data_IF_158782309248
#
_entry.id   IF_158782309248
#
_cell.length_a   1.000
_cell.length_b   1.000
_cell.length_c   1.000
_cell.angle_alpha   90.00
_cell.angle_beta   90.00
_cell.angle_gamma   90.00
#
_symmetry.space_group_name_H-M   'P 1'
#
loop_
_entity.id
_entity.type
_entity.pdbx_description
1 polymer ?
#
# COMPACT_ATOMS: atom_id res chain seq x y z
N UNK A 1 -30.01 5.58 1.79
CA UNK A 1 -28.13 5.52 1.55
C UNK A 1 -27.09 4.69 2.52
N UNK A 2 -26.25 4.22 2.07
CA UNK A 2 -25.15 3.51 3.91
C UNK A 2 -24.80 4.76 4.51
N UNK A 3 -24.42 6.00 3.93
CA UNK A 3 -24.24 7.32 4.82
C UNK A 3 -25.46 7.24 5.84
N UNK A 4 -26.74 7.62 5.73
CA UNK A 4 -28.03 7.82 6.37
C UNK A 4 -27.76 6.64 7.29
N UNK A 5 -27.90 5.25 7.34
CA UNK A 5 -27.37 4.58 8.26
C UNK A 5 -26.71 4.83 9.04
N UNK A 6 -25.69 4.86 9.00
CA UNK A 6 -24.75 5.49 9.95
C UNK A 6 -25.14 7.19 10.59
N UNK A 7 -25.88 8.15 9.82
CA UNK A 7 -26.09 9.12 10.75
C UNK A 7 -27.06 8.76 11.71
N UNK A 8 -28.11 8.36 11.57
CA UNK A 8 -29.21 7.50 12.15
C UNK A 8 -29.09 6.74 13.16
N UNK A 9 -27.95 6.19 13.17
CA UNK A 9 -27.25 4.86 14.25
C UNK A 9 -27.84 3.88 14.02
N UNK A 10 -28.20 3.53 12.88
CA UNK A 10 -28.99 1.80 12.14
C UNK A 10 -27.50 0.96 12.22
N UNK A 11 -26.44 1.89 11.73
CA UNK A 11 -24.50 1.09 11.46
C UNK A 11 -24.10 2.29 12.31
N UNK A 12 -23.03 1.27 13.08
CA UNK A 12 -22.10 1.96 14.27
C UNK A 12 -20.80 1.70 14.25
N UNK A 13 -19.30 2.24 14.38
CA UNK A 13 -18.50 1.43 14.38
C UNK A 13 -18.62 0.75 16.16
N UNK A 14 -18.23 -0.51 16.59
CA UNK A 14 -18.53 -0.97 17.87
C UNK A 14 -17.25 -0.05 18.49
N UNK A 15 -17.27 0.08 19.77
CA UNK A 15 -16.28 0.49 20.98
C UNK A 15 -16.34 -0.58 21.51
N UNK A 16 -14.73 -1.23 21.65
CA UNK A 16 -14.24 -2.59 21.98
C UNK A 16 -14.62 -2.55 23.73
N UNK A 17 -15.45 -3.83 23.96
CA UNK A 17 -15.51 -4.02 25.28
C UNK A 17 -14.34 -4.39 26.63
N UNK A 18 -13.24 -4.64 26.19
CA UNK A 18 -12.32 -4.64 26.41
C UNK A 18 -10.90 -4.61 25.85
N UNK A 19 -9.84 -3.74 26.50
CA UNK A 19 -8.57 -3.33 25.88
C UNK A 19 -8.13 -4.11 26.09
N UNK A 20 -7.02 -4.22 25.08
CA UNK A 20 -5.63 -5.38 25.40
C UNK A 20 -5.16 -4.69 26.41
N UNK A 21 -4.13 -5.95 26.93
CA UNK A 21 -4.00 -5.66 28.54
C UNK A 21 -2.64 -5.30 28.12
N UNK A 22 -1.71 -4.46 29.26
CA UNK A 22 -0.17 -4.28 29.29
C UNK A 22 0.46 -4.95 29.30
N UNK A 23 1.37 -4.81 28.67
CA UNK A 23 2.91 -5.37 28.83
C UNK A 23 3.43 -4.69 29.59
N UNK A 24 5.01 -4.94 29.94
CA UNK A 24 5.88 -4.33 30.46
C UNK A 24 7.02 -3.95 29.10
N UNK A 25 6.70 -4.26 27.87
CA UNK A 25 7.25 -3.77 26.48
C UNK A 25 7.17 -2.34 26.45
N UNK A 26 8.22 -1.52 26.67
CA UNK A 26 7.51 0.02 25.80
C UNK A 26 8.65 0.68 25.01
N UNK A 27 8.39 1.52 24.21
CA UNK A 27 9.51 2.27 23.74
C UNK A 27 9.39 3.98 24.17
N UNK A 28 10.43 4.21 24.82
CA UNK A 28 10.50 5.44 25.66
C UNK A 28 11.30 6.55 25.29
N UNK A 29 10.73 7.95 25.10
CA UNK A 29 11.75 9.01 24.41
C UNK A 29 12.03 9.92 25.14
N UNK A 30 12.91 10.30 25.90
CA UNK A 30 13.34 11.09 26.93
C UNK A 30 13.87 12.31 26.26
N UNK A 31 12.90 13.61 26.64
CA UNK A 31 13.49 14.95 26.68
C UNK A 31 13.57 15.25 25.43
N UNK A 32 12.27 15.15 24.80
CA UNK A 32 12.19 15.48 23.02
C UNK A 32 11.88 16.89 23.41
N UNK A 33 12.96 17.51 22.48
CA UNK A 33 13.14 18.99 21.77
C UNK A 33 13.39 19.95 20.44
N UNK A 34 12.65 18.86 19.55
CA UNK A 34 13.12 19.13 18.16
C UNK A 34 11.48 20.21 18.22
N UNK A 35 11.58 21.32 17.50
CA UNK A 35 11.27 22.30 16.97
C UNK A 35 9.99 23.02 18.57
N UNK A 36 9.33 22.56 18.32
CA UNK A 36 8.22 23.51 19.76
C UNK A 36 8.11 22.53 20.79
N UNK A 37 8.71 21.07 20.94
CA UNK A 37 8.19 20.05 22.03
C UNK A 37 9.08 21.24 22.77
N UNK A 38 8.49 20.79 23.98
CA UNK A 38 9.08 21.40 25.26
C UNK A 38 9.56 20.12 26.05
N UNK A 39 10.52 19.57 26.12
CA UNK A 39 11.64 18.68 26.79
C UNK A 39 10.36 17.94 27.26
N UNK A 40 9.77 17.09 26.87
CA UNK A 40 9.15 16.02 27.01
C UNK A 40 9.51 14.38 26.94
N UNK A 41 9.08 13.87 28.07
CA UNK A 41 9.35 12.83 28.30
C UNK A 41 8.17 11.79 27.90
N UNK A 42 8.13 10.59 26.85
CA UNK A 42 6.84 9.82 26.49
C UNK A 42 7.20 8.31 26.41
N UNK A 43 5.98 7.63 26.72
CA UNK A 43 6.21 6.18 26.79
C UNK A 43 5.20 5.50 26.43
N UNK A 44 5.41 4.54 24.48
CA UNK A 44 4.85 4.04 24.04
C UNK A 44 4.57 2.78 24.21
N UNK A 45 3.52 2.39 24.50
CA UNK A 45 3.19 0.90 24.93
C UNK A 45 3.46 -0.20 23.98
N UNK A 46 4.08 -1.12 23.93
CA UNK A 46 3.98 -2.31 22.86
C UNK A 46 2.81 -2.93 22.73
N UNK A 47 2.56 -3.58 21.55
CA UNK A 47 1.06 -4.83 21.24
C UNK A 47 0.04 -4.36 21.59
N UNK A 48 -0.07 -2.70 21.59
CA UNK A 48 -1.31 -1.73 21.18
C UNK A 48 -1.73 -1.17 20.12
N UNK A 49 -3.09 -1.31 20.00
CA UNK A 49 -3.40 0.16 19.13
C UNK A 49 -2.96 1.45 20.16
N UNK A 50 -2.24 2.47 19.07
CA UNK A 50 -1.76 3.68 20.37
C UNK A 50 -2.11 4.64 19.21
N UNK A 51 -3.30 5.81 19.93
CA UNK A 51 -3.56 7.29 18.73
C UNK A 51 -3.05 8.06 19.64
N UNK A 52 -2.42 8.90 18.86
CA UNK A 52 -1.71 10.07 19.36
C UNK A 52 -2.68 10.96 18.59
N UNK A 53 -3.31 12.00 19.90
CA UNK A 53 -3.77 12.89 19.16
C UNK A 53 -3.53 14.21 19.70
N UNK A 54 -3.90 15.40 19.29
CA UNK A 54 -3.72 17.18 19.16
C UNK A 54 -4.20 17.97 18.56
N UNK A 55 -4.37 19.28 18.48
CA UNK A 55 -4.83 20.04 17.61
C UNK A 55 -3.22 19.90 16.54
N UNK A 56 -3.41 20.96 15.48
CA UNK A 56 -2.93 21.33 14.06
C UNK A 56 -1.50 22.33 15.42
N UNK A 57 -0.49 21.95 14.49
CA UNK A 57 1.16 22.92 15.14
C UNK A 57 0.80 22.13 16.89
N UNK A 58 0.69 21.10 17.28
CA UNK A 58 0.71 20.45 18.46
C UNK A 58 2.25 19.67 18.80
N UNK A 59 2.88 19.51 17.62
CA UNK A 59 4.02 18.87 17.70
C UNK A 59 3.78 17.14 17.55
N UNK A 60 2.79 16.69 17.13
CA UNK A 60 2.27 15.42 16.97
C UNK A 60 3.68 14.32 15.80
N UNK A 61 3.67 15.46 14.61
CA UNK A 61 4.16 14.88 13.23
C UNK A 61 6.04 14.71 13.65
N UNK A 62 6.16 16.33 14.39
CA UNK A 62 7.73 15.89 15.19
C UNK A 62 7.87 15.14 16.07
N UNK A 63 6.99 14.67 17.06
CA UNK A 63 7.25 13.84 17.98
C UNK A 63 7.65 12.37 16.85
N UNK A 64 6.34 12.21 16.23
CA UNK A 64 6.82 10.49 15.59
C UNK A 64 7.37 10.60 14.15
N UNK A 65 7.24 11.27 13.27
CA UNK A 65 8.64 10.92 12.41
C UNK A 65 9.84 11.38 12.52
N UNK A 66 9.78 13.11 13.03
CA UNK A 66 11.52 13.36 13.44
C UNK A 66 11.95 12.98 14.26
N UNK A 67 11.66 12.21 15.20
CA UNK A 67 12.14 12.01 16.59
C UNK A 67 11.99 9.76 16.50
N UNK A 68 10.75 9.94 16.74
CA UNK A 68 10.51 8.56 16.80
C UNK A 68 10.77 7.94 16.38
N UNK A 69 10.58 7.77 14.82
CA UNK A 69 10.61 6.83 13.49
C UNK A 69 12.14 6.70 13.42
N UNK A 70 12.71 8.85 13.04
CA UNK A 70 14.42 7.98 12.43
C UNK A 70 15.12 7.84 13.56
N UNK A 71 15.07 7.82 14.63
CA UNK A 71 15.72 6.94 16.04
C UNK A 71 15.75 5.57 16.05
N UNK A 72 14.28 5.12 15.75
CA UNK A 72 14.26 3.97 15.47
C UNK A 72 14.95 2.98 13.94
N UNK A 73 14.91 4.29 13.07
CA UNK A 73 15.19 4.06 11.75
C UNK A 73 16.87 3.67 11.71
N UNK A 74 17.40 4.77 12.60
CA UNK A 74 18.63 4.84 12.80
C UNK A 74 19.07 3.61 13.80
N UNK A 75 18.76 2.91 14.38
CA UNK A 75 19.01 2.15 15.45
C UNK A 75 19.07 0.32 14.89
N UNK A 76 17.94 -0.13 14.41
CA UNK A 76 17.21 -0.98 13.66
C UNK A 76 17.91 -0.64 11.93
N UNK A 77 17.83 0.16 11.13
CA UNK A 77 18.13 0.13 9.85
C UNK A 77 19.48 0.50 9.36
N UNK A 78 19.81 1.32 10.55
CA UNK A 78 21.12 2.14 10.37
C UNK A 78 21.35 3.26 9.39
N UNK A 79 19.96 4.07 9.19
CA UNK A 79 19.60 5.23 8.45
C UNK A 79 20.11 6.08 8.93
N UNK A 80 20.99 6.81 7.47
CA UNK A 80 21.36 8.03 7.65
C UNK A 80 21.32 9.21 8.01
N UNK A 81 19.70 9.23 8.44
CA UNK A 81 18.85 10.40 8.66
C UNK A 81 19.12 10.55 10.07
N UNK A 82 19.26 12.29 10.40
CA UNK A 82 19.65 12.47 11.80
C UNK A 82 18.33 12.59 12.50
N UNK A 83 17.79 12.04 13.44
CA UNK A 83 16.33 12.31 14.63
C UNK A 83 16.43 13.42 15.13
N UNK A 84 15.64 14.38 15.32
CA UNK A 84 15.16 15.63 15.85
C UNK A 84 15.93 15.31 17.10
N UNK A 85 15.73 16.14 17.74
CA UNK A 85 16.57 16.97 19.12
C UNK A 85 15.82 16.21 20.36
N UNK A 86 16.58 14.90 20.94
CA UNK A 86 16.02 13.94 22.04
C UNK A 86 17.30 13.80 22.84
N UNK A 87 17.13 13.72 24.10
CA UNK A 87 17.82 12.85 24.87
C UNK A 87 18.57 11.41 24.52
N UNK A 88 17.72 10.37 24.50
CA UNK A 88 17.80 8.91 24.49
C UNK A 88 16.25 8.41 24.09
N UNK A 89 16.50 7.61 23.43
CA UNK A 89 15.63 6.10 22.57
C UNK A 89 15.51 4.87 23.90
N UNK A 90 14.55 4.38 24.75
CA UNK A 90 14.79 3.40 25.24
C UNK A 90 13.66 2.25 24.82
N UNK A 91 14.59 1.09 25.16
CA UNK A 91 13.17 -0.23 24.60
C UNK A 91 13.45 -0.39 23.10
N UNK A 92 13.74 0.31 22.58
CA UNK A 92 14.02 -0.04 21.07
C UNK A 92 14.16 -1.58 20.79
N UNK A 93 15.32 -2.16 21.54
CA UNK A 93 15.48 -3.54 21.21
C UNK A 93 14.13 -4.48 21.20
N UNK A 94 13.34 -3.83 21.61
CA UNK A 94 11.76 -4.81 21.43
C UNK A 94 10.97 -4.69 20.22
N UNK A 95 11.75 -4.34 19.81
CA UNK A 95 11.07 -3.82 17.79
C UNK A 95 12.02 -4.20 16.79
N UNK A 96 11.93 -5.17 16.05
CA UNK A 96 12.72 -5.40 14.87
C UNK A 96 12.81 -4.76 13.75
N UNK A 97 11.49 -4.14 13.66
CA UNK A 97 10.63 -3.55 12.48
C UNK A 97 9.64 -1.98 12.46
N UNK A 98 10.46 -0.80 11.87
CA UNK A 98 9.89 -0.05 12.00
C UNK A 98 9.20 0.44 10.88
N UNK A 99 7.87 0.71 10.58
CA UNK A 99 7.65 1.04 9.08
C UNK A 99 6.36 2.23 8.95
N UNK A 100 6.98 3.01 8.17
CA UNK A 100 5.47 4.41 7.64
C UNK A 100 4.74 4.20 6.79
N UNK A 101 3.46 4.01 7.33
CA UNK A 101 2.65 3.47 6.22
C UNK A 101 1.94 5.00 5.85
N UNK A 102 2.34 6.15 5.08
CA UNK A 102 1.89 7.52 4.50
C UNK A 102 1.18 7.39 3.04
N UNK A 103 0.50 8.78 3.25
CA UNK A 103 0.00 9.07 1.77
C UNK A 103 0.58 9.27 0.79
N UNK A 104 1.74 9.66 0.80
CA UNK A 104 2.76 9.93 -0.34
C UNK A 104 2.51 8.79 -1.55
N UNK A 105 2.51 8.68 -2.85
CA UNK A 105 2.68 8.45 -3.56
C UNK A 105 3.06 6.63 -3.85
N UNK A 106 2.51 5.78 -4.27
CA UNK A 106 3.32 4.54 -4.26
C UNK A 106 4.20 4.18 -5.37
N UNK A 107 4.27 5.32 -6.15
CA UNK A 107 5.46 5.63 -7.45
C UNK A 107 4.78 6.61 -8.27
N UNK A 108 6.04 6.98 -8.74
CA UNK A 108 5.94 8.76 -9.91
C UNK A 108 5.39 7.99 -11.17
N UNK A 109 5.39 7.02 -11.74
CA UNK A 109 5.56 7.04 -13.06
C UNK A 109 4.27 5.64 -13.71
N UNK A 110 3.17 5.41 -14.79
CA UNK A 110 2.42 4.93 -14.92
C UNK A 110 2.73 2.85 -14.77
N UNK A 111 4.26 2.62 -14.65
CA UNK A 111 4.45 1.17 -14.58
C UNK A 111 4.07 0.81 -13.16
N UNK A 112 4.06 1.98 -12.22
CA UNK A 112 3.69 1.56 -10.34
C UNK A 112 2.18 1.61 -10.80
N UNK A 113 1.51 0.61 -10.00
CA UNK A 113 0.08 0.22 -9.83
C UNK A 113 -0.02 -0.87 -8.99
N UNK A 114 -1.14 -1.16 -7.91
CA UNK A 114 -1.54 -2.02 -7.09
C UNK A 114 -0.77 -3.25 -7.36
N UNK A 115 -0.40 -3.82 -8.46
CA UNK A 115 -0.52 -5.55 -8.52
C UNK A 115 0.98 -5.25 -8.64
N UNK A 116 2.07 -4.30 -9.03
CA UNK A 116 3.41 -3.97 -9.02
C UNK A 116 3.73 -3.74 -7.45
N UNK A 117 2.88 -2.87 -7.21
CA UNK A 117 3.38 -2.49 -6.10
C UNK A 117 3.22 -3.49 -4.25
N UNK A 118 2.08 -4.55 -4.28
CA UNK A 118 2.09 -5.29 -3.83
C UNK A 118 3.10 -6.55 -4.04
N UNK A 119 3.42 -7.01 -5.13
CA UNK A 119 3.80 -8.02 -5.36
C UNK A 119 2.95 -9.26 -6.50
N UNK A 120 1.94 -8.62 -6.30
CA UNK A 120 0.63 -10.36 -6.62
C UNK A 120 0.65 -10.03 -8.23
N UNK A 121 1.65 -9.22 -9.18
CA UNK A 121 1.91 -9.28 -10.68
C UNK A 121 2.73 -10.45 -10.82
N UNK A 122 4.04 -10.76 -9.67
CA UNK A 122 4.54 -11.68 -10.42
C UNK A 122 4.19 -13.33 -10.51
N UNK A 123 3.47 -13.40 -9.10
CA UNK A 123 2.48 -15.07 -9.49
C UNK A 123 1.64 -14.96 -10.40
N UNK A 124 0.82 -13.68 -11.00
CA UNK A 124 0.37 -14.12 -12.47
C UNK A 124 0.68 -14.20 -13.69
N UNK A 125 2.17 -13.35 -13.74
CA UNK A 125 2.61 -13.99 -15.12
C UNK A 125 3.71 -15.22 -14.63
N UNK A 126 4.04 -15.63 -13.31
CA UNK A 126 4.54 -17.11 -13.33
C UNK A 126 3.06 -17.83 -13.91
N UNK A 127 1.97 -18.09 -13.40
CA UNK A 127 0.72 -18.44 -14.08
C UNK A 127 0.54 -18.40 -15.18
N UNK A 128 1.14 -17.47 -16.50
CA UNK A 128 0.71 -16.94 -17.77
C UNK A 128 1.36 -17.72 -18.38
N UNK A 129 2.67 -18.10 -17.94
CA UNK A 129 4.17 -18.36 -18.85
C UNK A 129 4.05 -19.69 -18.64
N UNK A 130 3.30 -21.06 -17.73
CA UNK A 130 2.76 -22.05 -17.46
C UNK A 130 1.80 -22.53 -18.56
N UNK A 131 1.07 -21.50 -19.25
CA UNK A 131 -0.17 -22.04 -19.36
C UNK A 131 0.56 -22.82 -21.47
N UNK A 132 -0.33 -23.62 -21.72
CA UNK A 132 -0.10 -24.22 -22.86
C UNK A 132 0.27 -23.76 -23.83
N UNK A 133 -0.29 -22.47 -24.03
CA UNK A 133 0.38 -21.40 -25.51
C UNK A 133 1.10 -20.87 -25.49
N UNK A 134 2.14 -20.73 -24.16
CA UNK A 134 3.24 -19.79 -23.54
C UNK A 134 4.16 -21.01 -23.84
N UNK A 135 3.47 -22.17 -23.24
CA UNK A 135 4.78 -23.34 -23.64
C UNK A 135 5.49 -23.64 -24.88
N UNK A 136 3.61 -23.78 -25.61
CA UNK A 136 4.47 -23.85 -27.11
C UNK A 136 5.29 -22.83 -27.96
N UNK A 137 5.01 -21.24 -27.34
CA UNK A 137 5.68 -20.86 -27.30
C UNK A 137 6.99 -20.04 -27.16
N UNK A 138 7.51 -20.78 -26.22
CA UNK A 138 8.25 -20.21 -25.19
C UNK A 138 8.81 -19.64 -24.26
N UNK A 139 7.39 -19.25 -24.05
CA UNK A 139 7.08 -17.78 -23.27
C UNK A 139 7.27 -17.87 -21.47
N UNK A 140 8.37 -16.81 -21.49
CA UNK A 140 8.73 -17.08 -19.90
C UNK A 140 8.18 -15.77 -19.21
N UNK A 141 8.01 -15.70 -18.02
CA UNK A 141 7.93 -14.63 -17.44
C UNK A 141 7.87 -13.53 -17.60
N UNK A 142 9.05 -13.59 -18.20
CA UNK A 142 9.56 -11.71 -18.54
C UNK A 142 8.66 -11.60 -19.69
N UNK A 143 8.08 -12.42 -20.68
CA UNK A 143 6.84 -12.07 -21.76
C UNK A 143 5.50 -10.94 -20.98
N UNK A 144 5.53 -11.97 -19.71
CA UNK A 144 4.11 -11.11 -19.29
C UNK A 144 4.19 -9.46 -18.50
N UNK A 145 5.58 -9.35 -18.69
CA UNK A 145 5.96 -8.14 -17.78
C UNK A 145 6.10 -6.96 -18.62
N UNK A 146 5.52 -5.84 -18.45
CA UNK A 146 5.52 -4.65 -19.38
C UNK A 146 6.56 -3.49 -18.85
N UNK A 147 7.50 -4.35 -18.28
CA UNK A 147 8.42 -3.28 -18.00
C UNK A 147 10.25 -3.84 -18.43
N UNK A 148 9.80 -5.09 -19.51
CA UNK A 148 10.93 -5.39 -19.68
C UNK A 148 10.84 -5.80 -21.14
N UNK A 149 11.61 -5.28 -22.32
CA UNK A 149 11.60 -5.87 -23.50
C UNK A 149 11.20 -7.09 -23.58
N UNK A 150 10.53 -7.48 -25.28
CA UNK A 150 10.12 -8.74 -25.54
C UNK A 150 8.40 -8.84 -26.01
N UNK A 151 7.56 -8.64 -24.64
CA UNK A 151 5.65 -8.80 -24.54
C UNK A 151 5.32 -7.63 -24.88
N UNK A 152 5.91 -6.36 -24.09
CA UNK A 152 5.40 -4.97 -23.96
C UNK A 152 5.27 -4.60 -25.80
N UNK A 153 4.61 -3.11 -25.21
CA UNK A 153 4.17 -2.65 -26.09
C UNK A 153 5.56 -1.45 -26.52
N UNK A 154 6.45 -1.63 -27.40
CA UNK A 154 7.64 -1.04 -27.38
C UNK A 154 6.94 0.89 -27.99
N UNK A 155 6.43 0.82 -28.75
CA UNK A 155 5.85 2.39 -28.74
C UNK A 155 5.20 3.53 -27.24
N UNK A 156 4.77 3.30 -26.34
CA UNK A 156 4.79 3.20 -24.90
C UNK A 156 5.79 3.05 -24.32
N UNK A 157 6.67 1.75 -24.40
CA UNK A 157 7.67 1.29 -23.33
C UNK A 157 6.84 0.24 -22.35
N UNK A 158 6.13 -0.38 -22.61
CA UNK A 158 4.70 -0.84 -21.55
C UNK A 158 3.87 0.09 -20.68
N UNK A 159 4.38 1.42 -20.87
CA UNK A 159 3.26 2.83 -19.64
C UNK A 159 2.11 2.65 -19.99
N UNK A 160 1.66 2.33 -21.75
CA UNK A 160 0.05 1.91 -21.88
C UNK A 160 -0.46 3.56 -21.95
N UNK A 161 0.12 4.75 -21.80
CA UNK A 161 0.57 5.88 -22.15
C UNK A 161 1.38 6.70 -22.59
N UNK A 162 1.46 7.34 -23.31
CA UNK A 162 2.71 8.68 -23.76
C UNK A 162 2.12 9.73 -22.89
N UNK A 163 3.13 10.45 -22.32
CA UNK A 163 3.05 11.94 -21.68
C UNK A 163 3.61 13.26 -22.45
N UNK A 164 2.39 14.08 -22.59
CA UNK A 164 2.36 15.23 -23.43
C UNK A 164 2.80 16.46 -22.76
N UNK A 165 4.27 16.95 -22.98
CA UNK A 165 4.91 17.74 -22.19
C UNK A 165 3.86 19.27 -22.00
N UNK A 166 3.35 19.92 -21.32
CA UNK A 166 2.90 21.08 -21.40
C UNK A 166 3.36 22.44 -20.99
N UNK A 167 3.68 23.17 -21.65
CA UNK A 167 4.80 24.60 -20.91
C UNK A 167 4.09 24.93 -20.23
N UNK A 168 3.10 25.21 -19.70
CA UNK A 168 2.46 25.88 -18.31
C UNK A 168 1.61 25.48 -17.50
N UNK A 169 1.19 24.43 -18.07
CA UNK A 169 -0.14 23.10 -17.49
C UNK A 169 0.58 21.72 -17.02
N UNK A 170 0.08 21.32 -16.31
CA UNK A 170 0.35 19.95 -15.71
C UNK A 170 0.16 18.87 -17.01
N UNK A 171 1.54 18.28 -16.81
CA UNK A 171 1.74 17.21 -17.86
C UNK A 171 0.30 16.56 -17.98
N UNK A 172 -0.08 15.87 -19.48
CA UNK A 172 -1.04 14.88 -19.99
C UNK A 172 -0.91 13.70 -20.14
N UNK A 173 -1.28 12.91 -19.61
CA UNK A 173 -1.01 11.51 -20.31
C UNK A 173 -2.00 11.03 -21.43
N UNK A 174 -2.28 11.10 -22.47
CA UNK A 174 -2.85 10.26 -23.43
C UNK A 174 -2.80 8.84 -23.65
N UNK A 175 -3.73 7.96 -24.11
CA UNK A 175 -3.39 6.56 -24.19
C UNK A 175 -2.74 6.53 -25.27
N UNK A 176 -1.69 5.33 -25.24
CA UNK A 176 -0.95 5.11 -26.32
C UNK A 176 -1.66 4.31 -27.84
N UNK A 177 -1.58 4.89 -29.01
CA UNK A 177 -2.34 4.61 -30.09
C UNK A 177 -2.10 3.33 -30.43
N UNK A 178 -1.34 2.36 -30.63
CA UNK A 178 -0.61 0.90 -31.08
C UNK A 178 -1.41 0.00 -29.62
N UNK A 179 -1.13 0.13 -28.86
CA UNK A 179 -1.67 -0.91 -27.82
C UNK A 179 -2.85 0.04 -27.01
N UNK A 180 -3.61 0.73 -27.45
CA UNK A 180 -4.94 1.61 -26.93
C UNK A 180 -4.83 1.40 -25.44
N UNK A 181 -3.97 1.01 -25.01
CA UNK A 181 -3.40 1.17 -23.01
C UNK A 181 -3.47 -0.16 -22.96
N UNK A 182 -3.05 -1.26 -23.56
CA UNK A 182 -3.16 -2.57 -23.02
C UNK A 182 -1.89 -2.70 -22.73
N UNK A 183 -0.52 -1.99 -22.70
CA UNK A 183 0.55 -2.23 -22.28
C UNK A 183 1.51 -3.15 -23.21
N UNK A 184 0.93 -4.28 -23.68
CA UNK A 184 1.55 -5.18 -23.97
C UNK A 184 1.14 -5.57 -26.21
N UNK A 185 1.78 -6.12 -26.58
CA UNK A 185 1.81 -6.15 -28.12
C UNK A 185 0.85 -7.77 -28.35
N UNK A 186 0.15 -7.54 -29.83
CA UNK A 186 -1.00 -8.68 -29.94
C UNK A 186 -0.59 -9.82 -29.25
N UNK A 187 0.58 -10.30 -29.95
CA UNK A 187 0.85 -11.73 -29.94
C UNK A 187 1.34 -12.42 -28.33
N UNK A 188 1.64 -11.49 -27.46
CA UNK A 188 1.17 -11.53 -25.58
C UNK A 188 0.29 -11.44 -25.54
N UNK A 189 -0.84 -10.46 -25.94
CA UNK A 189 -2.20 -10.95 -25.64
C UNK A 189 -3.22 -11.88 -26.22
N UNK A 190 -2.71 -12.66 -27.43
CA UNK A 190 -2.77 -13.99 -27.60
C UNK A 190 -3.33 -15.60 -26.54
N UNK A 191 -2.16 -14.64 -25.88
CA UNK A 191 -2.26 -15.47 -24.72
C UNK A 191 -3.25 -15.33 -23.71
N UNK A 192 -4.48 -16.51 -23.53
CA UNK A 192 -5.65 -16.38 -22.32
C UNK A 192 -6.12 -17.28 -21.09
N UNK A 193 -5.74 -16.93 -20.15
CA UNK A 193 -6.06 -17.72 -18.83
C UNK A 193 -7.58 -17.52 -18.44
N UNK A 194 -8.64 -18.34 -18.74
CA UNK A 194 -10.02 -18.40 -18.52
C UNK A 194 -10.44 -17.13 -19.58
N UNK A 195 -10.32 -17.00 -20.61
CA UNK A 195 -10.46 -16.30 -21.50
C UNK A 195 -10.28 -14.89 -21.63
N UNK A 196 -9.33 -14.60 -20.70
CA UNK A 196 -8.66 -13.23 -19.92
C UNK A 196 -7.30 -13.17 -20.36
N UNK A 197 -6.60 -11.79 -21.09
CA UNK A 197 -5.59 -11.54 -21.46
C UNK A 197 -4.79 -11.10 -20.40
N UNK A 198 -3.52 -10.94 -20.40
CA UNK A 198 -2.69 -10.50 -19.06
C UNK A 198 -3.68 -8.79 -19.30
N UNK A 199 -3.62 -8.19 -20.63
CA UNK A 199 -3.89 -7.00 -20.24
C UNK A 199 -5.89 -7.00 -19.70
N UNK A 200 -6.36 -7.88 -19.69
CA UNK A 200 -7.54 -7.83 -19.19
C UNK A 200 -7.61 -8.07 -17.71
N UNK A 201 -6.96 -8.90 -16.70
CA UNK A 201 -6.29 -9.15 -16.12
C UNK A 201 -6.03 -7.82 -15.20
N UNK A 202 -5.33 -7.24 -15.42
CA UNK A 202 -4.71 -5.97 -15.18
C UNK A 202 -5.52 -5.05 -15.10
N UNK A 203 -7.03 -4.67 -15.86
CA UNK A 203 -8.10 -4.41 -16.20
C UNK A 203 -8.90 -4.41 -15.23
N UNK A 204 -9.18 -5.92 -14.51
CA UNK A 204 -10.11 -6.11 -13.20
C UNK A 204 -9.84 -5.45 -12.46
N UNK A 205 -11.41 -4.93 -11.35
CA UNK A 205 -11.36 -4.69 -10.20
C UNK A 205 -10.83 -5.27 -9.31
N UNK A 206 -9.96 -5.33 -7.75
CA UNK A 206 -9.47 -5.81 -6.88
C UNK A 206 -10.57 -7.33 -6.07
N UNK A 207 -12.40 -6.90 -6.58
CA UNK A 207 -12.82 -7.55 -6.21
C UNK A 207 -12.75 -8.90 -7.56
N UNK A 208 -13.00 -8.47 -8.67
CA UNK A 208 -13.24 -9.14 -9.60
C UNK A 208 -11.95 -10.06 -9.44
N UNK A 209 -11.00 -9.49 -9.44
CA UNK A 209 -9.68 -10.55 -9.58
C UNK A 209 -9.72 -11.56 -8.26
N UNK A 210 -10.23 -11.23 -7.35
CA UNK A 210 -10.44 -12.10 -6.18
C UNK A 210 -11.42 -13.38 -6.74
N UNK A 211 -12.75 -13.38 -7.31
CA UNK A 211 -13.27 -14.19 -7.70
C UNK A 211 -12.69 -14.91 -8.78
N UNK A 212 -11.96 -14.18 -9.95
CA UNK A 212 -11.17 -14.48 -10.72
C UNK A 212 -10.16 -15.84 -10.62
N UNK A 213 -9.58 -15.45 -9.55
CA UNK A 213 -8.36 -15.99 -8.90
C UNK A 213 -8.49 -17.23 -7.45
N UNK A 214 -10.08 -17.04 -7.33
CA UNK A 214 -10.26 -17.85 -5.73
C UNK A 214 -9.23 -19.13 -5.79
N UNK A 215 -9.26 -19.87 -6.19
CA UNK A 215 -7.95 -21.12 -6.87
C UNK A 215 -7.02 -21.44 -6.72
N UNK A 216 -6.44 -19.79 -6.53
CA UNK A 216 -4.68 -19.85 -6.30
C UNK A 216 -4.74 -19.12 -5.24
N UNK A 217 -4.06 -20.16 -4.04
CA UNK A 217 -4.13 -20.08 -2.89
C UNK A 217 -2.98 -17.95 -2.94
N UNK A 218 -1.71 -18.18 -3.37
CA UNK A 218 -0.70 -17.15 -3.15
C UNK A 218 -1.80 -15.60 -3.62
N UNK A 219 -2.41 -15.60 -4.78
CA UNK A 219 -2.51 -14.61 -5.37
C UNK A 219 -3.79 -14.41 -4.74
N UNK A 220 -4.82 -15.22 -4.27
CA UNK A 220 -5.94 -14.64 -3.58
C UNK A 220 -5.72 -14.13 -1.95
N UNK A 221 -4.43 -14.72 -1.51
CA UNK A 221 -4.39 -13.79 -0.47
C UNK A 221 -3.58 -12.23 -0.40
N UNK A 222 -3.00 -12.14 -1.47
CA UNK A 222 -2.73 -10.73 -1.51
C UNK A 222 -4.16 -9.87 -2.06
N UNK A 223 -4.75 -10.40 -2.64
CA UNK A 223 -6.15 -9.61 -3.20
C UNK A 223 -7.02 -9.34 -2.69
N UNK A 224 -6.95 -10.61 -1.09
CA UNK A 224 -7.88 -10.60 -0.47
C UNK A 224 -7.29 -9.44 0.93
N UNK A 225 -6.11 -8.59 1.55
CA UNK A 225 -5.66 -7.80 1.88
C UNK A 225 -5.95 -6.42 0.98
N UNK A 226 -5.91 -6.46 0.28
CA UNK A 226 -6.19 -4.98 -1.02
C UNK A 226 -7.94 -4.78 -0.70
N UNK A 227 -8.71 -5.79 -0.26
CA UNK A 227 -10.37 -6.11 -0.30
C UNK A 227 -10.47 -5.56 1.22
N UNK A 228 -9.45 -5.95 2.07
CA UNK A 228 -10.02 -6.03 3.74
C UNK A 228 -9.38 -4.28 4.07
N UNK A 229 -8.99 -3.76 3.34
CA UNK A 229 -8.71 -2.49 3.55
C UNK A 229 -9.70 -1.80 2.20
N UNK A 230 -10.16 -2.10 2.33
CA UNK A 230 -11.14 -1.28 1.49
C UNK A 230 -10.97 -0.67 0.24
N UNK A 231 -9.95 -1.60 -1.12
CA UNK A 231 -9.74 -0.90 -2.20
C UNK A 231 -10.45 -2.43 -3.05
N UNK A 232 -11.59 -2.48 -3.08
CA UNK A 232 -12.40 -3.75 -3.78
C UNK A 232 -12.22 -3.16 -5.37
N UNK A 233 -13.05 -1.49 -5.60
CA UNK A 233 -13.20 -0.93 -6.39
C UNK A 233 -11.90 -0.22 -7.40
N UNK A 234 -10.54 -0.36 -7.00
CA UNK A 234 -9.55 -0.30 -7.39
C UNK A 234 -8.95 -0.70 -8.99
N UNK A 235 -8.89 -0.93 -10.53
CA UNK A 235 -8.03 -1.65 -10.90
C UNK A 235 -6.85 -2.32 -10.47
N UNK A 236 -6.39 -3.42 -10.47
CA UNK A 236 -4.76 -3.96 -10.76
C UNK A 236 -3.71 -3.40 -11.18
N UNK A 237 -3.80 -2.97 -12.75
CA UNK A 237 -3.19 -2.08 -13.51
C UNK A 237 -3.38 -0.80 -13.40
N UNK A 238 -4.43 -0.07 -12.70
CA UNK A 238 -4.73 1.38 -12.45
C UNK A 238 -3.22 2.17 -12.05
N UNK A 239 -2.94 3.43 -13.02
CA UNK A 239 -1.47 3.73 -12.83
C UNK A 239 -1.47 4.67 -11.25
N UNK A 240 -0.36 4.52 -10.73
CA UNK A 240 0.05 5.16 -8.91
C UNK A 240 -0.34 6.53 -8.99
N UNK A 241 -0.21 7.00 -10.63
CA UNK A 241 -0.33 8.80 -10.74
C UNK A 241 -1.46 9.05 -10.09
N UNK A 242 -2.79 8.00 -10.81
CA UNK A 242 -4.02 8.35 -10.21
C UNK A 242 -4.98 8.19 -9.22
N UNK A 243 -4.08 7.07 -8.26
CA UNK A 243 -4.47 7.09 -6.96
C UNK A 243 -4.43 8.27 -6.07
N UNK A 244 -5.37 8.52 -5.51
CA UNK A 244 -5.48 9.57 -4.03
C UNK A 244 -4.79 9.13 -3.09
N UNK A 245 -3.98 10.19 -2.06
CA UNK A 245 -3.00 9.55 -1.14
C UNK A 245 -3.79 8.87 -0.38
N UNK A 246 -4.97 8.85 -0.02
CA UNK A 246 -5.63 7.52 0.88
C UNK A 246 -5.58 5.93 0.20
N UNK A 247 -5.76 6.19 -1.06
CA UNK A 247 -5.97 5.02 -1.50
C UNK A 247 -4.06 3.91 -1.97
N UNK A 248 -3.44 5.21 -1.57
CA UNK A 248 -1.94 5.02 -1.91
C UNK A 248 -1.49 4.44 -0.69
N UNK A 249 -1.81 4.92 0.26
CA UNK A 249 -1.51 4.50 2.02
C UNK A 249 -2.25 3.42 2.09
N UNK A 250 -3.43 2.48 1.70
CA UNK A 250 -4.12 1.58 1.86
C UNK A 250 -3.29 0.31 1.06
N UNK A 251 -2.79 0.73 -0.33
CA UNK A 251 -2.09 -0.11 -1.07
C UNK A 251 -0.69 -0.49 0.04
N UNK A 252 -0.11 0.61 0.20
CA UNK A 252 1.15 0.24 1.01
C UNK A 252 0.61 -0.80 2.65
N UNK A 253 -0.69 -0.40 3.00
CA UNK A 253 -0.94 -0.88 4.13
C UNK A 253 -1.33 -2.44 4.04
N UNK A 254 -1.79 -2.74 3.00
CA UNK A 254 -2.29 -4.19 2.39
C UNK A 254 -1.04 -5.07 2.09
N UNK A 255 -0.21 -4.28 1.75
CA UNK A 255 1.53 -4.58 1.11
C UNK A 255 2.21 -5.42 2.14
N UNK A 256 2.43 -4.78 3.53
CA UNK A 256 2.95 -4.90 4.83
C UNK A 256 1.98 -5.88 5.66
N UNK A 257 0.71 -6.38 5.53
CA UNK A 257 -0.33 -7.15 6.49
C UNK A 257 -0.15 -8.58 5.13
N UNK A 258 0.51 -8.82 4.09
CA UNK A 258 0.92 -9.97 3.44
C UNK A 258 1.83 -10.54 3.87
N UNK A 259 2.94 -9.81 4.70
CA UNK A 259 4.47 -10.27 4.72
C UNK A 259 3.84 -10.81 6.13
N UNK A 260 4.81 -12.07 6.73
CA UNK A 260 4.89 -12.85 7.81
C UNK A 260 5.05 -11.82 8.89
N UNK A 261 4.42 -11.35 10.15
CA UNK A 261 4.38 -11.02 10.96
C UNK A 261 5.63 -11.68 11.90
N UNK A 262 6.32 -10.58 12.15
CA UNK A 262 7.42 -11.07 13.61
C UNK A 262 7.17 -11.17 14.90
N UNK A 263 6.00 -10.01 15.24
CA UNK A 263 5.42 -9.67 16.15
C UNK A 263 5.89 -8.57 17.02
N UNK A 264 7.10 -8.24 16.30
CA UNK A 264 8.10 -6.95 17.10
C UNK A 264 7.98 -5.95 15.53
N UNK A 265 6.87 -5.58 15.03
CA UNK A 265 6.93 -4.17 13.85
C UNK A 265 5.87 -3.60 14.96
N UNK A 266 6.57 -2.15 14.61
CA UNK A 266 5.79 -1.01 14.54
C UNK A 266 5.62 -0.35 13.04
N UNK A 267 3.61 -0.05 13.29
CA UNK A 267 3.58 0.39 12.39
C UNK A 267 2.72 1.88 12.87
N UNK A 268 3.54 2.79 12.05
CA UNK A 268 3.18 4.30 11.88
C UNK A 268 2.33 4.55 11.07
N UNK A 269 1.02 5.25 10.84
CA UNK A 269 0.07 5.37 9.79
C UNK A 269 0.03 6.71 10.24
N UNK A 270 0.04 7.84 9.12
CA UNK A 270 -0.56 9.42 9.32
C UNK A 270 -1.86 9.23 8.52
N UNK A 271 -3.28 9.91 9.24
CA UNK A 271 -4.44 9.83 9.41
C UNK A 271 -5.09 9.08 8.45
N UNK A 272 -4.90 7.78 8.73
CA UNK A 272 -5.39 6.94 7.86
C UNK A 272 -6.78 6.86 7.14
N UNK A 273 -7.49 7.48 7.90
CA UNK A 273 -8.80 7.99 7.92
C UNK A 273 -9.79 8.79 6.95
N UNK A 274 -8.45 9.75 6.46
CA UNK A 274 -8.56 11.03 5.13
C UNK A 274 -9.18 10.51 3.98
N UNK A 275 -10.72 10.89 3.66
CA UNK A 275 -11.03 10.50 3.17
C UNK A 275 -11.68 9.07 2.61
N UNK A 276 -12.22 8.05 3.73
CA UNK A 276 -12.69 7.31 4.18
C UNK A 276 -14.52 7.54 4.45
N UNK A 277 -15.51 6.93 3.47
CA UNK A 277 -16.26 6.87 4.51
C UNK A 277 -16.48 5.68 5.99
N UNK A 278 -17.74 6.11 6.83
CA UNK A 278 -17.44 5.50 8.33
C UNK A 278 -17.67 3.97 7.79
N UNK A 279 -17.79 3.19 6.73
CA UNK A 279 -17.93 1.51 6.46
C UNK A 279 -16.34 1.08 6.07
N UNK A 280 -15.87 2.29 5.32
CA UNK A 280 -14.49 2.24 5.39
C UNK A 280 -13.73 2.18 6.73
N UNK A 281 -14.08 2.90 7.21
CA UNK A 281 -13.13 3.52 8.71
C UNK A 281 -13.28 2.14 9.54
N UNK A 282 -14.48 1.30 9.77
CA UNK A 282 -14.92 -0.08 10.47
C UNK A 282 -13.94 -1.02 9.71
N UNK A 283 -14.12 -1.29 8.19
CA UNK A 283 -12.72 -2.10 7.54
C UNK A 283 -11.38 -2.08 8.19
N UNK A 284 -11.31 -0.95 8.06
CA UNK A 284 -9.57 -0.25 8.09
C UNK A 284 -9.67 -0.48 9.91
N UNK A 285 -10.21 -0.34 10.61
CA UNK A 285 -10.12 -0.56 12.25
C UNK A 285 -10.38 -2.62 12.25
N UNK A 286 -10.94 -3.10 11.59
CA UNK A 286 -10.94 -4.57 11.79
C UNK A 286 -9.76 -5.33 11.19
N UNK A 287 -9.07 -4.21 10.24
CA UNK A 287 -7.54 -4.95 9.78
C UNK A 287 -6.39 -4.25 10.52
N UNK A 288 -6.83 -3.14 11.21
CA UNK A 288 -5.75 -2.43 12.63
C UNK A 288 -5.65 -3.59 13.69
N UNK A 289 -6.99 -3.90 14.05
CA UNK A 289 -6.90 -5.37 15.34
C UNK A 289 -6.42 -6.01 14.83
N UNK A 290 -6.19 -6.59 13.61
CA UNK A 290 -5.80 -7.49 13.75
C UNK A 290 -4.86 -8.51 14.31
#
# INVERSE_FOLDING_TARGET
>A
SLTSKYLNGNLKIPVPEKNRVYTDKFIEIRNAKQFNLKDIDVKFPLGRFTVITGVSGSGKSTLIYEIFYKSLAQKIYKSKEIPGRHKEILGWQNVDKVIIVDQSPIGRTPRSNPATYTGVFTPIRDLFSQLPQSKAKGYLPGRFSFNVKGGRCENCEGDGTKRIEMQFLADVYVKCEVCHGARFNEETLSVKYKNKSISDVLNMSVEEALRFFENIPHIKKTLQTLSDVGLEYIKLGQSATTLSGGEAQRVKLATELTKRATGKTVYILDEPTTGLHFADIHKLLDVLHR
#
